data_IF_236648699579
#
_entry.id   IF_236648699579
#
_cell.length_a   1.000
_cell.length_b   1.000
_cell.length_c   1.000
_cell.angle_alpha   90.00
_cell.angle_beta   90.00
_cell.angle_gamma   90.00
#
_symmetry.space_group_name_H-M   'P 1'
#
loop_
_entity.id
_entity.type
_entity.pdbx_description
1 polymer ?
#
# COMPACT_ATOMS: atom_id res chain seq x y z
N UNK A 1 27.46 0.43 16.35
CA UNK A 1 27.63 1.31 17.70
C UNK A 1 27.74 3.08 17.51
N UNK A 2 26.50 2.90 17.98
CA UNK A 2 27.04 4.76 17.98
C UNK A 2 26.73 5.22 19.25
N UNK A 3 27.95 5.64 19.94
CA UNK A 3 28.29 5.97 20.96
C UNK A 3 29.10 7.24 20.95
N UNK A 4 27.80 8.35 21.63
CA UNK A 4 27.75 9.82 21.82
C UNK A 4 27.89 10.20 23.53
N UNK A 5 28.85 10.72 24.38
CA UNK A 5 29.04 11.28 25.53
C UNK A 5 29.40 10.06 26.47
N UNK A 6 29.81 8.87 26.06
CA UNK A 6 29.68 7.07 26.82
C UNK A 6 27.98 6.55 27.21
N UNK A 7 27.29 7.43 26.27
CA UNK A 7 26.01 6.79 26.17
C UNK A 7 25.88 5.58 24.98
N UNK A 8 25.84 4.44 25.12
CA UNK A 8 25.71 3.63 24.35
C UNK A 8 24.05 3.73 23.59
N UNK A 9 24.35 4.40 22.34
CA UNK A 9 22.52 4.42 21.71
C UNK A 9 22.23 3.38 20.83
N UNK A 10 23.10 2.43 20.93
CA UNK A 10 23.01 1.46 20.29
C UNK A 10 22.73 0.05 21.03
N UNK A 11 21.58 -0.18 21.08
CA UNK A 11 21.20 -1.69 21.78
C UNK A 11 20.52 -2.34 21.03
N UNK A 12 21.20 -3.42 20.47
CA UNK A 12 20.62 -4.16 19.40
C UNK A 12 19.24 -4.25 19.20
N UNK A 13 18.18 -3.84 18.40
CA UNK A 13 17.01 -3.88 18.19
C UNK A 13 16.22 -4.54 17.55
N UNK A 14 15.45 -5.99 18.12
CA UNK A 14 14.61 -6.96 17.33
C UNK A 14 13.60 -6.07 16.66
N UNK A 15 13.45 -6.80 15.09
CA UNK A 15 12.14 -5.88 14.50
C UNK A 15 11.73 -7.71 13.78
N UNK A 16 10.42 -7.36 14.28
CA UNK A 16 9.57 -8.73 13.70
C UNK A 16 8.44 -8.48 12.49
N UNK A 17 8.65 -9.00 11.25
CA UNK A 17 7.68 -9.11 10.25
C UNK A 17 6.97 -10.55 9.80
N UNK A 18 5.63 -10.32 9.97
CA UNK A 18 4.41 -11.38 9.45
C UNK A 18 3.60 -10.97 8.31
N UNK A 19 3.51 -11.52 7.46
CA UNK A 19 2.77 -10.94 6.16
C UNK A 19 2.01 -11.97 5.53
N UNK A 20 1.42 -11.52 5.28
CA UNK A 20 -0.34 -12.86 4.34
C UNK A 20 0.21 -11.99 3.21
N UNK A 21 0.03 -12.57 1.70
CA UNK A 21 -0.06 -12.81 0.66
C UNK A 21 -0.84 -13.66 -0.10
N UNK A 22 -1.89 -12.86 -0.96
CA UNK A 22 -2.63 -13.56 -1.74
C UNK A 22 -3.18 -13.64 -3.35
N UNK A 23 -2.69 -14.06 -4.18
CA UNK A 23 -3.21 -14.10 -5.38
C UNK A 23 -4.14 -14.79 -6.16
N UNK A 24 -4.84 -14.59 -6.58
CA UNK A 24 -5.90 -15.12 -7.42
C UNK A 24 -6.49 -14.88 -9.16
N UNK A 25 -7.16 -15.72 -9.88
CA UNK A 25 -8.17 -15.37 -10.72
C UNK A 25 -9.47 -16.51 -11.18
N UNK A 26 -10.14 -15.45 -11.07
CA UNK A 26 -11.70 -15.70 -11.19
C UNK A 26 -11.80 -16.24 -12.58
N UNK A 27 -11.83 -17.60 -13.00
CA UNK A 27 -11.84 -18.17 -13.89
C UNK A 27 -12.78 -17.84 -15.00
N UNK A 28 -14.20 -17.57 -14.33
CA UNK A 28 -14.83 -17.55 -15.82
C UNK A 28 -15.56 -15.77 -16.17
N UNK A 29 -15.13 -14.66 -15.08
CA UNK A 29 -14.66 -13.79 -15.11
C UNK A 29 -13.42 -13.25 -15.70
N UNK A 30 -11.99 -14.02 -15.32
CA UNK A 30 -10.66 -13.51 -15.80
C UNK A 30 -10.47 -12.70 -14.77
N UNK A 31 -11.60 -12.01 -13.72
CA UNK A 31 -10.93 -11.15 -12.74
C UNK A 31 -9.87 -11.72 -11.77
N UNK A 32 -8.81 -10.50 -11.59
CA UNK A 32 -7.58 -10.94 -11.13
C UNK A 32 -7.56 -10.24 -9.85
N UNK A 33 -6.92 -10.93 -8.56
CA UNK A 33 -7.32 -10.02 -7.30
C UNK A 33 -6.24 -10.49 -7.14
N UNK A 34 -5.09 -9.52 -6.56
CA UNK A 34 -3.73 -9.79 -5.28
C UNK A 34 -4.04 -8.70 -4.68
N UNK A 35 -3.79 -9.56 -3.17
CA UNK A 35 -3.28 -8.19 -1.58
C UNK A 35 -2.22 -9.18 -1.13
N UNK A 36 -2.09 -8.08 -0.23
CA UNK A 36 -1.35 -8.41 0.53
C UNK A 36 -1.35 -7.74 2.03
N UNK A 37 -1.80 -8.43 3.36
CA UNK A 37 -1.64 -7.62 4.63
C UNK A 37 -0.53 -8.15 5.55
N UNK A 38 0.91 -7.10 6.09
CA UNK A 38 1.54 -6.99 6.83
C UNK A 38 1.30 -6.54 8.68
N UNK A 39 1.95 -7.24 9.59
CA UNK A 39 2.31 -6.78 11.00
C UNK A 39 3.56 -6.32 11.12
N UNK A 40 4.21 -5.34 11.83
CA UNK A 40 5.49 -4.89 12.00
C UNK A 40 5.51 -4.75 13.00
N UNK A 41 6.41 -5.57 14.45
CA UNK A 41 6.77 -5.06 15.56
C UNK A 41 8.20 -4.75 15.53
N UNK A 42 8.70 -3.48 15.96
CA UNK A 42 9.95 -2.95 16.39
C UNK A 42 10.12 -2.28 18.00
N UNK A 43 11.26 -3.29 18.52
CA UNK A 43 11.68 -3.01 20.03
C UNK A 43 12.38 -0.80 19.78
N UNK A 44 11.85 -0.07 20.26
CA UNK A 44 11.59 0.47 20.90
C UNK A 44 12.17 0.92 22.15
N UNK A 45 13.68 1.19 22.35
CA UNK A 45 14.03 2.05 23.74
C UNK A 45 13.15 2.25 24.69
N UNK A 46 12.63 1.35 26.28
CA UNK A 46 11.65 1.55 27.26
C UNK A 46 12.36 3.01 27.88
N UNK A 47 13.48 3.44 27.48
CA UNK A 47 13.84 5.23 27.83
C UNK A 47 12.90 5.95 27.04
N UNK A 48 12.34 5.57 26.03
CA UNK A 48 11.15 6.46 25.39
C UNK A 48 10.01 6.75 26.08
N UNK A 49 9.49 7.55 26.81
CA UNK A 49 7.97 7.84 27.34
C UNK A 49 6.51 7.26 26.25
N UNK A 50 6.99 7.42 25.35
CA UNK A 50 6.16 7.46 24.33
C UNK A 50 7.21 6.00 23.71
N UNK A 51 6.18 4.90 22.94
CA UNK A 51 6.66 4.27 22.12
C UNK A 51 6.41 4.41 20.60
N UNK A 52 6.80 5.05 19.79
CA UNK A 52 6.45 5.54 18.18
C UNK A 52 6.29 4.48 17.60
N UNK A 53 6.02 3.95 16.84
CA UNK A 53 6.62 3.12 15.27
C UNK A 53 6.57 1.52 16.09
N UNK A 54 6.53 1.30 16.91
CA UNK A 54 6.96 0.15 17.63
C UNK A 54 6.02 -0.99 17.03
N UNK A 55 4.30 -0.59 16.75
CA UNK A 55 4.33 -1.36 16.15
C UNK A 55 3.38 -0.97 14.48
N UNK A 56 3.32 -1.37 14.04
CA UNK A 56 2.50 -0.85 12.61
C UNK A 56 1.95 -1.99 11.30
N UNK A 57 0.98 -1.48 10.48
CA UNK A 57 -0.04 -2.58 10.07
C UNK A 57 -0.09 -2.00 8.64
N UNK A 58 -0.14 -2.76 7.90
CA UNK A 58 -0.93 -2.11 6.38
C UNK A 58 -0.88 -3.16 5.69
N UNK A 59 -2.61 -2.88 4.27
CA UNK A 59 -2.76 -3.67 3.61
C UNK A 59 -3.20 -3.14 2.02
N UNK A 60 -3.25 -4.15 1.23
CA UNK A 60 -4.03 -3.41 0.01
C UNK A 60 -4.48 -4.75 -0.41
N UNK A 61 -5.46 -4.47 -1.58
CA UNK A 61 -6.08 -5.24 -2.37
C UNK A 61 -6.27 -4.10 -3.85
N UNK A 62 -5.64 -5.03 -4.68
CA UNK A 62 -5.79 -4.94 -6.28
C UNK A 62 -6.95 -5.82 -6.68
N UNK A 63 -7.89 -5.22 -7.35
CA UNK A 63 -8.93 -6.18 -8.56
C UNK A 63 -8.85 -5.61 -9.84
N UNK A 64 -8.46 -6.62 -11.02
CA UNK A 64 -8.14 -5.68 -12.41
C UNK A 64 -9.37 -6.92 -12.80
N UNK A 65 -10.02 -5.93 -13.73
CA UNK A 65 -11.37 -7.08 -14.49
C UNK A 65 -11.36 -6.83 -15.76
N UNK A 66 -10.86 -7.59 -17.25
CA UNK A 66 -10.79 -7.41 -18.18
C UNK A 66 -12.40 -7.33 -19.00
N UNK A 67 -12.56 -6.39 -19.32
CA UNK A 67 -14.07 -5.75 -19.61
C UNK A 67 -13.99 -5.89 -21.06
N UNK A 68 -13.26 -6.08 -21.80
CA UNK A 68 -13.39 -5.81 -23.83
C UNK A 68 -11.88 -6.66 -24.08
N UNK A 69 -11.60 -7.41 -24.58
CA UNK A 69 -10.94 -8.42 -25.11
C UNK A 69 -11.49 -8.46 -26.95
N UNK A 70 -11.08 -7.82 -27.99
CA UNK A 70 -11.51 -8.16 -29.62
C UNK A 70 -10.03 -7.20 -29.99
N UNK A 71 -10.30 -7.98 -30.92
CA UNK A 71 -9.21 -7.54 -32.30
C UNK A 71 -9.26 -5.82 -32.32
N UNK A 72 -8.48 -5.27 -32.41
CA UNK A 72 -8.34 -3.81 -33.06
C UNK A 72 -6.99 -3.22 -33.63
N UNK A 73 -7.62 -2.73 -34.98
CA UNK A 73 -6.63 -2.63 -36.33
C UNK A 73 -5.61 -4.01 -35.84
N UNK A 74 -4.16 -3.96 -36.14
CA UNK A 74 -3.44 -5.63 -36.07
C UNK A 74 -3.54 -6.03 -34.94
N UNK A 75 -3.96 -5.45 -33.59
CA UNK A 75 -3.73 -6.04 -32.57
C UNK A 75 -4.85 -7.57 -32.79
N UNK A 76 -4.54 -8.90 -32.57
CA UNK A 76 -5.18 -9.79 -32.42
C UNK A 76 -6.45 -9.86 -31.35
N UNK A 77 -5.59 -9.43 -29.92
CA UNK A 77 -6.27 -9.61 -28.94
C UNK A 77 -5.68 -8.45 -27.81
N UNK A 78 -5.91 -7.14 -28.39
CA UNK A 78 -6.26 -6.45 -27.58
C UNK A 78 -7.25 -6.19 -26.06
N UNK A 79 -6.67 -5.88 -25.41
CA UNK A 79 -7.73 -6.02 -23.88
C UNK A 79 -7.92 -4.63 -23.10
N UNK A 80 -8.84 -4.41 -22.81
CA UNK A 80 -9.39 -3.03 -22.13
C UNK A 80 -9.94 -3.50 -20.61
N UNK A 81 -8.93 -3.21 -19.11
CA UNK A 81 -9.21 -3.88 -18.47
C UNK A 81 -9.48 -2.61 -17.31
N UNK A 82 -10.51 -2.40 -16.33
CA UNK A 82 -11.12 -1.34 -15.57
C UNK A 82 -10.00 -2.04 -14.41
N UNK A 83 -9.48 -1.47 -13.17
CA UNK A 83 -9.31 -1.85 -12.18
C UNK A 83 -9.46 -1.23 -10.87
N UNK A 84 -9.51 -1.52 -9.31
CA UNK A 84 -8.99 -0.82 -8.56
C UNK A 84 -8.60 -1.19 -7.66
N UNK A 85 -7.67 -0.33 -6.62
CA UNK A 85 -6.65 -0.61 -5.55
C UNK A 85 -6.78 0.29 -4.59
N UNK A 86 -7.38 -0.66 -3.13
CA UNK A 86 -7.69 0.06 -2.14
C UNK A 86 -6.04 -0.02 -1.04
N UNK A 87 -5.63 0.35 -0.43
CA UNK A 87 -4.30 0.73 0.65
C UNK A 87 -4.67 1.21 1.85
N UNK A 88 -4.35 0.69 2.45
CA UNK A 88 -4.13 0.69 4.32
C UNK A 88 -3.11 1.03 4.64
N UNK A 89 -2.43 2.16 5.43
CA UNK A 89 -1.28 2.16 5.96
C UNK A 89 -1.58 2.39 7.51
N UNK A 90 -0.76 1.73 8.64
CA UNK A 90 -0.59 2.53 9.86
C UNK A 90 0.29 2.35 10.66
N UNK A 91 1.06 3.30 10.93
CA UNK A 91 3.01 3.78 11.09
C UNK A 91 2.72 3.61 12.86
N UNK A 92 1.58 3.45 13.16
CA UNK A 92 1.49 3.85 14.88
C UNK A 92 0.44 3.72 15.47
N UNK A 93 0.33 1.55 15.48
CA UNK A 93 -0.81 1.06 16.44
C UNK A 93 -0.86 0.84 17.74
N UNK A 94 -1.43 1.90 18.27
CA UNK A 94 -1.27 2.11 19.50
C UNK A 94 -2.58 3.40 20.34
N UNK A 95 -2.09 3.43 21.46
CA UNK A 95 -2.40 4.80 22.35
C UNK A 95 -1.63 5.24 22.81
N UNK A 96 -1.45 6.76 23.00
CA UNK A 96 -0.49 7.58 23.97
C UNK A 96 -0.76 7.13 25.17
N UNK A 97 0.39 7.24 25.94
CA UNK A 97 0.63 6.58 27.45
C UNK A 97 -0.16 7.39 28.08
N UNK A 98 0.15 8.80 28.18
CA UNK A 98 -0.94 9.51 29.45
C UNK A 98 -2.09 10.18 29.05
N UNK A 99 -2.91 9.78 27.82
CA UNK A 99 -3.89 10.16 27.12
C UNK A 99 -5.06 9.35 27.02
N UNK A 100 -4.02 8.13 26.52
CA UNK A 100 -5.43 6.65 26.30
C UNK A 100 -5.65 7.13 25.01
N UNK A 101 -5.15 7.97 24.66
CA UNK A 101 -5.91 8.56 23.07
C UNK A 101 -5.33 7.66 21.86
N UNK A 102 -6.34 7.32 20.98
CA UNK A 102 -5.82 6.85 19.89
C UNK A 102 -3.88 7.70 19.17
N UNK A 103 -3.02 6.97 18.86
CA UNK A 103 -1.78 7.44 17.98
C UNK A 103 -2.68 7.39 16.63
N UNK A 104 -2.66 8.71 16.00
CA UNK A 104 -2.55 8.73 14.33
C UNK A 104 -1.69 8.19 13.52
N UNK A 105 -1.62 8.69 12.84
CA UNK A 105 -0.94 8.42 11.80
C UNK A 105 -0.70 7.36 10.85
N UNK A 106 -1.88 7.55 10.19
CA UNK A 106 -2.79 6.54 9.18
C UNK A 106 -3.03 6.84 7.95
N UNK A 107 -2.80 6.01 6.52
CA UNK A 107 -2.83 6.62 5.73
C UNK A 107 -4.53 5.83 4.87
N UNK A 108 -5.30 5.76 4.14
CA UNK A 108 -6.31 5.45 3.18
C UNK A 108 -6.02 5.71 2.52
N UNK A 109 -6.16 4.89 1.02
CA UNK A 109 -6.52 5.15 -0.19
C UNK A 109 -6.76 4.58 -1.36
N UNK A 110 -7.68 5.05 -2.05
CA UNK A 110 -8.66 4.14 -3.58
C UNK A 110 -7.64 4.91 -4.49
N UNK A 111 -7.28 3.69 -5.86
CA UNK A 111 -6.66 3.85 -6.77
C UNK A 111 -7.76 3.32 -7.87
N UNK A 112 -8.97 3.74 -8.52
CA UNK A 112 -8.99 3.52 -9.52
C UNK A 112 -8.45 3.95 -11.21
N UNK A 113 -8.74 2.62 -11.55
CA UNK A 113 -7.42 2.49 -13.12
C UNK A 113 -8.37 2.09 -14.16
N UNK A 114 -7.24 2.99 -15.32
CA UNK A 114 -7.99 1.69 -16.83
C UNK A 114 -6.74 1.20 -17.24
N UNK A 115 -6.33 0.50 -17.58
CA UNK A 115 -5.25 -0.21 -18.71
C UNK A 115 -6.25 -0.55 -20.08
N UNK A 116 -5.23 -0.38 -21.05
CA UNK A 116 -5.10 -0.93 -22.75
C UNK A 116 -3.88 -1.94 -22.69
N UNK A 117 -4.50 -2.97 -23.51
CA UNK A 117 -3.46 -3.82 -23.64
C UNK A 117 -3.74 -4.26 -25.25
N UNK A 118 -2.43 -3.37 -25.73
CA UNK A 118 -3.04 -3.53 -27.45
C UNK A 118 -2.31 -5.14 -27.96
N UNK A 119 -1.16 -5.38 -27.04
CA UNK A 119 -0.51 -7.04 -27.11
C UNK A 119 -0.31 -7.77 -25.69
N UNK A 120 -0.07 -8.84 -25.37
CA UNK A 120 0.13 -9.67 -23.94
C UNK A 120 1.60 -8.75 -23.57
N UNK A 121 2.75 -8.13 -24.75
CA UNK A 121 4.08 -7.49 -23.92
C UNK A 121 3.86 -5.87 -23.37
N UNK A 122 2.61 -5.46 -24.08
CA UNK A 122 2.69 -3.76 -24.03
C UNK A 122 1.51 -3.26 -23.15
N UNK A 123 1.48 -2.45 -22.46
CA UNK A 123 -0.13 -2.15 -21.40
C UNK A 123 0.30 -0.69 -21.52
N UNK A 124 -0.46 0.30 -21.62
CA UNK A 124 -0.55 1.87 -21.05
C UNK A 124 -1.71 1.49 -19.90
N UNK A 125 -1.37 2.80 -18.79
CA UNK A 125 -2.53 2.39 -17.57
C UNK A 125 -2.42 4.10 -17.24
N UNK A 126 -3.70 4.81 -17.10
CA UNK A 126 -4.25 5.71 -15.97
C UNK A 126 -4.94 5.23 -14.63
N UNK A 127 -4.27 5.34 -13.89
CA UNK A 127 -4.77 5.47 -12.56
C UNK A 127 -5.36 7.26 -12.01
N UNK A 128 -5.93 7.07 -11.53
CA UNK A 128 -6.46 8.20 -10.18
C UNK A 128 -6.75 8.11 -8.83
N UNK A 129 -5.36 8.68 -8.04
CA UNK A 129 -4.85 8.44 -6.81
C UNK A 129 -5.77 9.43 -5.98
N UNK A 130 -6.59 8.80 -5.08
CA UNK A 130 -7.32 9.70 -3.76
C UNK A 130 -6.91 9.21 -2.48
N UNK A 131 -6.58 9.88 -1.92
CA UNK A 131 -5.71 9.51 -0.07
C UNK A 131 -6.08 10.45 0.68
N UNK A 132 -6.29 10.19 1.85
CA UNK A 132 -6.34 10.49 2.79
C UNK A 132 -5.75 10.06 4.22
N UNK A 133 -5.01 11.27 4.71
CA UNK A 133 -3.79 10.97 5.69
C UNK A 133 -4.19 11.45 6.86
N UNK A 134 -4.03 10.84 7.93
CA UNK A 134 -4.13 11.59 9.25
C UNK A 134 -2.88 12.16 9.90
N UNK A 135 -2.58 13.05 10.60
CA UNK A 135 -1.01 13.06 11.09
C UNK A 135 -1.59 12.23 12.51
N UNK A 136 -0.67 11.99 13.40
CA UNK A 136 0.21 11.51 14.79
C UNK A 136 -0.90 11.91 15.99
N UNK A 137 -1.64 13.09 15.65
CA UNK A 137 -2.65 13.96 16.32
C UNK A 137 -4.27 13.21 16.43
N UNK A 138 -4.18 12.69 15.16
CA UNK A 138 -5.46 12.39 14.86
C UNK A 138 -6.22 13.26 14.29
N UNK A 139 -5.22 14.46 13.88
CA UNK A 139 -5.87 15.27 12.74
C UNK A 139 -7.05 15.36 11.92
N UNK A 140 -7.66 16.16 11.34
CA UNK A 140 -8.84 15.72 10.16
C UNK A 140 -7.84 15.42 9.23
N UNK A 141 -7.99 14.27 8.11
CA UNK A 141 -7.35 13.72 7.30
C UNK A 141 -6.87 14.77 6.07
N UNK A 142 -5.56 15.02 5.79
CA UNK A 142 -5.46 15.98 4.59
C UNK A 142 -5.58 15.00 3.81
N UNK A 143 -6.47 15.39 2.77
CA UNK A 143 -6.75 14.94 1.05
C UNK A 143 -5.92 15.07 0.33
N UNK A 144 -5.41 13.97 -0.49
CA UNK A 144 -4.46 14.25 -1.55
C UNK A 144 -5.13 13.33 -2.83
N UNK A 145 -4.72 14.63 -3.76
CA UNK A 145 -5.66 13.54 -5.48
C UNK A 145 -4.68 13.50 -6.61
N UNK A 146 -3.97 12.53 -7.16
CA UNK A 146 -2.81 12.53 -8.31
C UNK A 146 -2.99 11.39 -9.20
N UNK A 147 -2.56 11.65 -10.71
CA UNK A 147 -2.82 11.33 -11.95
C UNK A 147 -1.96 10.85 -12.15
N UNK A 148 -1.92 9.27 -12.57
CA UNK A 148 -0.49 8.71 -13.20
C UNK A 148 -1.45 8.07 -14.53
N UNK A 149 0.03 8.18 -15.54
CA UNK A 149 0.41 7.57 -16.40
C UNK A 149 1.37 6.53 -16.67
N UNK A 150 1.04 5.67 -17.05
CA UNK A 150 2.37 4.10 -17.31
C UNK A 150 2.40 3.70 -18.03
N UNK A 151 3.45 3.50 -18.83
CA UNK A 151 3.95 2.46 -19.99
C UNK A 151 4.49 1.58 -19.73
N UNK A 152 4.59 0.39 -20.20
CA UNK A 152 5.40 -0.64 -19.79
C UNK A 152 5.16 -1.78 -21.58
N UNK A 153 6.46 -1.96 -22.07
CA UNK A 153 6.57 -3.08 -22.75
C UNK A 153 7.91 -3.63 -22.91
N UNK A 154 7.67 -5.17 -22.88
CA UNK A 154 8.61 -6.03 -23.07
C UNK A 154 9.17 -6.38 -24.72
N UNK A 155 10.62 -6.58 -24.83
CA UNK A 155 10.98 -7.01 -26.25
C UNK A 155 12.02 -8.23 -26.34
#
# INVERSE_FOLDING_TARGET
KFETDGVVLDEERSMSAFAIDFNTTISFTETYIVGEMVFINVDVPQTYTQQYGNKQKGYFVDVVQPILKRKILDWEKATFNIAARVDYIDWNVGTFTQTNSNIGDHLFAITPAVSFRPTQQTVFRLNYRRQWQTDILENPAAQKASWYFGFSTYF
#
